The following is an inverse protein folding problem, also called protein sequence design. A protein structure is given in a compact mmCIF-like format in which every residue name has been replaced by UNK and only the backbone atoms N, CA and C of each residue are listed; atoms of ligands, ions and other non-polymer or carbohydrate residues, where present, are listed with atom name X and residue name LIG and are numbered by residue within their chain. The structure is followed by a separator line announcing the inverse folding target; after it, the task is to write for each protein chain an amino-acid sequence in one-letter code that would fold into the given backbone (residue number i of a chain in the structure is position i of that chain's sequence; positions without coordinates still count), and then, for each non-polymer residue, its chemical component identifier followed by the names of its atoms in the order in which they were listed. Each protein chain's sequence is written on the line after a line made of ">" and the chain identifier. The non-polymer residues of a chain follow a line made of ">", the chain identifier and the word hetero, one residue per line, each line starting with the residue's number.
data_IF_793486681270
#
_entry.id   IF_793486681270
#
_cell.length_a   1.000
_cell.length_b   1.000
_cell.length_c   1.000
_cell.angle_alpha   90.00
_cell.angle_beta   90.00
_cell.angle_gamma   90.00
#
_symmetry.space_group_name_H-M   'P 1'
#
loop_
_entity.id
_entity.type
_entity.pdbx_description
1 polymer ?
2 non-polymer ?
3 non-polymer ?
4 water ?
#
# COMPACT_ATOMS: atom_id res chain seq x y z
N UNK A 3 -17.24 -9.39 15.70
CA UNK A 3 -17.74 -10.72 15.22
C UNK A 3 -18.46 -10.57 13.87
N UNK A 4 -19.00 -9.38 13.58
CA UNK A 4 -19.76 -9.09 12.35
C UNK A 4 -18.90 -9.16 11.10
N UNK A 5 -19.54 -9.05 9.92
CA UNK A 5 -18.90 -9.23 8.58
C UNK A 5 -17.81 -8.18 8.36
N UNK A 6 -18.06 -6.91 8.73
CA UNK A 6 -17.10 -5.79 8.51
C UNK A 6 -15.81 -6.05 9.30
N UNK A 7 -15.92 -6.44 10.57
CA UNK A 7 -14.76 -6.78 11.43
C UNK A 7 -14.00 -7.96 10.81
N UNK A 8 -14.72 -8.99 10.38
CA UNK A 8 -14.16 -10.22 9.77
C UNK A 8 -13.39 -9.87 8.49
N UNK A 9 -13.98 -9.04 7.62
CA UNK A 9 -13.32 -8.59 6.37
C UNK A 9 -12.08 -7.76 6.70
N UNK A 10 -12.14 -6.92 7.74
CA UNK A 10 -10.98 -6.10 8.19
C UNK A 10 -9.88 -7.01 8.76
N UNK A 11 -10.23 -8.15 9.37
CA UNK A 11 -9.20 -9.13 9.81
C UNK A 11 -8.47 -9.69 8.58
N UNK A 12 -9.20 -10.02 7.51
CA UNK A 12 -8.57 -10.48 6.24
C UNK A 12 -7.63 -9.39 5.73
N UNK A 13 -8.09 -8.14 5.72
CA UNK A 13 -7.28 -6.96 5.31
C UNK A 13 -6.02 -6.88 6.17
N UNK A 14 -6.16 -7.04 7.49
CA UNK A 14 -5.01 -6.99 8.43
C UNK A 14 -4.04 -8.13 8.11
N UNK A 15 -4.55 -9.32 7.78
CA UNK A 15 -3.72 -10.46 7.34
C UNK A 15 -2.91 -10.10 6.11
N UNK A 16 -3.56 -9.51 5.10
CA UNK A 16 -2.88 -9.07 3.85
C UNK A 16 -1.78 -8.06 4.23
N UNK A 17 -2.11 -7.08 5.07
CA UNK A 17 -1.16 -6.01 5.47
C UNK A 17 0.07 -6.65 6.12
N UNK A 18 -0.14 -7.59 7.05
CA UNK A 18 0.97 -8.33 7.71
C UNK A 18 1.82 -9.02 6.64
N UNK A 19 1.18 -9.66 5.66
CA UNK A 19 1.92 -10.36 4.57
C UNK A 19 2.73 -9.34 3.77
N UNK A 20 2.14 -8.20 3.40
CA UNK A 20 2.84 -7.18 2.57
C UNK A 20 4.09 -6.69 3.31
N UNK A 21 4.06 -6.69 4.65
CA UNK A 21 5.17 -6.19 5.51
C UNK A 21 6.13 -7.33 5.89
N UNK A 22 5.87 -8.57 5.46
CA UNK A 22 6.60 -9.78 5.91
C UNK A 22 7.91 -9.94 5.11
N UNK A 23 8.85 -10.71 5.65
CA UNK A 23 10.17 -10.97 5.01
C UNK A 23 9.98 -11.56 3.61
N UNK A 24 8.94 -12.37 3.41
CA UNK A 24 8.63 -13.05 2.13
C UNK A 24 8.70 -12.05 0.96
N UNK A 25 8.20 -10.83 1.15
CA UNK A 25 7.99 -9.83 0.06
C UNK A 25 8.95 -8.64 0.20
N UNK A 26 9.88 -8.67 1.15
CA UNK A 26 10.73 -7.51 1.51
C UNK A 26 11.57 -7.03 0.32
N UNK A 27 11.96 -7.93 -0.59
CA UNK A 27 12.85 -7.58 -1.73
C UNK A 27 12.19 -6.53 -2.63
N UNK A 28 10.85 -6.51 -2.72
CA UNK A 28 10.11 -5.55 -3.58
C UNK A 28 9.16 -4.66 -2.77
N UNK A 29 8.88 -4.97 -1.50
CA UNK A 29 7.93 -4.20 -0.66
C UNK A 29 8.61 -2.99 -0.01
N UNK A 30 9.94 -3.00 0.16
CA UNK A 30 10.64 -2.04 1.06
C UNK A 30 10.40 -0.59 0.65
N UNK A 31 10.29 -0.22 -0.66
CA UNK A 31 10.04 1.18 -1.01
C UNK A 31 8.70 1.71 -0.47
N UNK A 32 7.79 0.82 -0.08
CA UNK A 32 6.40 1.14 0.34
C UNK A 32 6.24 1.07 1.86
N UNK A 33 7.33 0.82 2.59
CA UNK A 33 7.30 0.62 4.07
C UNK A 33 7.01 1.94 4.78
N UNK A 34 7.56 3.05 4.28
CA UNK A 34 7.51 4.37 4.96
C UNK A 34 7.11 5.43 3.94
N UNK A 35 6.61 6.61 4.40
CA UNK A 35 6.28 7.69 3.48
C UNK A 35 7.50 8.03 2.61
N UNK A 36 7.25 8.31 1.33
CA UNK A 36 8.29 8.81 0.39
C UNK A 36 8.93 10.04 1.04
N UNK A 37 10.24 10.01 1.24
CA UNK A 37 11.02 11.19 1.70
C UNK A 37 11.49 11.92 0.43
N UNK A 38 10.63 12.79 -0.10
CA UNK A 38 10.82 13.47 -1.40
C UNK A 38 12.15 14.24 -1.39
N UNK A 39 12.38 15.02 -0.33
CA UNK A 39 13.60 15.86 -0.14
C UNK A 39 14.86 14.98 -0.18
N UNK A 40 14.87 13.90 0.61
CA UNK A 40 16.01 12.97 0.73
C UNK A 40 16.30 12.30 -0.62
N UNK A 41 15.27 12.03 -1.43
CA UNK A 41 15.39 11.32 -2.73
C UNK A 41 15.62 12.33 -3.87
N UNK A 42 15.57 13.63 -3.58
CA UNK A 42 15.77 14.71 -4.57
C UNK A 42 14.57 14.90 -5.47
N UNK A 43 13.40 14.40 -5.06
CA UNK A 43 12.14 14.42 -5.84
C UNK A 43 11.36 15.69 -5.47
N UNK A 44 11.86 16.86 -5.88
CA UNK A 44 11.35 18.18 -5.40
C UNK A 44 10.01 18.54 -6.05
N UNK A 45 9.52 17.71 -6.97
CA UNK A 45 8.20 17.88 -7.64
C UNK A 45 7.19 16.85 -7.11
N UNK A 46 7.61 15.95 -6.21
CA UNK A 46 6.78 14.79 -5.78
C UNK A 46 5.44 15.28 -5.22
N UNK A 47 5.46 16.26 -4.32
CA UNK A 47 4.25 16.73 -3.59
C UNK A 47 3.44 17.71 -4.45
N UNK A 48 3.96 18.12 -5.60
CA UNK A 48 3.19 18.88 -6.62
C UNK A 48 2.38 17.91 -7.48
N UNK A 49 2.88 16.69 -7.67
CA UNK A 49 2.29 15.67 -8.58
C UNK A 49 1.40 14.73 -7.76
N UNK A 50 1.84 14.36 -6.56
CA UNK A 50 1.13 13.42 -5.65
C UNK A 50 0.44 14.23 -4.55
N UNK A 51 -0.89 14.36 -4.65
CA UNK A 51 -1.72 15.19 -3.74
C UNK A 51 -2.00 14.42 -2.44
N UNK A 52 -2.03 13.09 -2.50
CA UNK A 52 -2.39 12.22 -1.35
C UNK A 52 -1.35 11.11 -1.21
N UNK A 53 -0.19 11.39 -0.59
CA UNK A 53 0.81 10.36 -0.34
C UNK A 53 0.22 9.23 0.51
N UNK A 54 0.68 8.01 0.27
CA UNK A 54 0.24 6.83 1.05
C UNK A 54 1.36 5.79 1.04
N UNK A 55 1.46 5.04 2.13
CA UNK A 55 2.52 4.03 2.35
C UNK A 55 1.99 3.03 3.38
N UNK A 56 2.67 1.89 3.52
CA UNK A 56 2.16 0.78 4.36
C UNK A 56 2.25 1.12 5.85
N UNK A 57 3.19 1.98 6.28
CA UNK A 57 3.26 2.41 7.71
C UNK A 57 2.00 3.22 8.04
N UNK A 58 1.54 4.06 7.11
CA UNK A 58 0.31 4.87 7.28
C UNK A 58 -0.90 3.93 7.29
N UNK A 59 -0.95 2.95 6.39
CA UNK A 59 -2.06 1.95 6.35
C UNK A 59 -2.08 1.20 7.69
N UNK A 60 -0.91 0.81 8.21
CA UNK A 60 -0.80 0.07 9.49
C UNK A 60 -1.33 0.95 10.63
N UNK A 61 -0.92 2.22 10.69
CA UNK A 61 -1.38 3.16 11.74
C UNK A 61 -2.91 3.27 11.69
N UNK A 62 -3.47 3.43 10.49
CA UNK A 62 -4.93 3.61 10.31
C UNK A 62 -5.65 2.33 10.74
N UNK A 63 -5.09 1.16 10.43
CA UNK A 63 -5.67 -0.15 10.84
C UNK A 63 -5.63 -0.27 12.37
N UNK A 64 -4.48 0.04 12.98
CA UNK A 64 -4.27 -0.04 14.46
C UNK A 64 -5.23 0.92 15.18
N UNK A 65 -5.50 2.08 14.57
CA UNK A 65 -6.35 3.17 15.14
C UNK A 65 -7.83 2.91 14.87
N UNK A 66 -8.18 1.80 14.19
CA UNK A 66 -9.56 1.46 13.77
C UNK A 66 -10.13 2.60 12.90
N UNK A 67 -9.28 3.22 12.09
CA UNK A 67 -9.67 4.29 11.13
C UNK A 67 -10.53 3.67 10.03
N UNK A 68 -10.12 2.54 9.46
CA UNK A 68 -10.85 1.86 8.36
C UNK A 68 -12.15 1.27 8.90
N UNK A 69 -13.28 1.63 8.30
CA UNK A 69 -14.62 1.14 8.72
C UNK A 69 -14.98 -0.11 7.91
N UNK A 70 -14.32 -0.36 6.78
CA UNK A 70 -14.61 -1.54 5.91
C UNK A 70 -13.40 -1.87 5.03
N UNK A 71 -13.43 -3.03 4.39
CA UNK A 71 -12.34 -3.55 3.54
C UNK A 71 -12.09 -2.59 2.36
N UNK A 72 -13.16 -2.03 1.80
CA UNK A 72 -13.12 -1.12 0.63
C UNK A 72 -12.24 0.11 0.96
N UNK A 73 -12.39 0.67 2.17
CA UNK A 73 -11.62 1.87 2.59
C UNK A 73 -10.14 1.51 2.70
N UNK A 74 -9.82 0.36 3.30
CA UNK A 74 -8.44 -0.17 3.40
C UNK A 74 -7.87 -0.36 1.99
N UNK A 75 -8.60 -1.04 1.10
CA UNK A 75 -8.16 -1.33 -0.28
C UNK A 75 -7.87 -0.02 -1.02
N UNK A 76 -8.69 1.01 -0.81
CA UNK A 76 -8.55 2.32 -1.49
C UNK A 76 -7.18 2.93 -1.14
N UNK A 77 -6.73 2.82 0.10
CA UNK A 77 -5.42 3.36 0.54
C UNK A 77 -4.28 2.53 -0.08
N UNK A 78 -4.37 1.20 -0.05
CA UNK A 78 -3.31 0.34 -0.64
C UNK A 78 -3.19 0.66 -2.13
N UNK A 79 -4.31 0.78 -2.84
CA UNK A 79 -4.30 1.07 -4.30
C UNK A 79 -3.83 2.51 -4.56
N UNK A 80 -4.20 3.47 -3.70
CA UNK A 80 -3.70 4.87 -3.79
C UNK A 80 -2.17 4.85 -3.76
N UNK A 81 -1.59 4.07 -2.85
CA UNK A 81 -0.12 3.94 -2.71
C UNK A 81 0.47 3.48 -4.05
N UNK A 82 -0.11 2.45 -4.68
CA UNK A 82 0.39 1.92 -5.98
C UNK A 82 0.18 2.97 -7.08
N UNK A 83 -1.01 3.57 -7.12
CA UNK A 83 -1.38 4.60 -8.13
C UNK A 83 -0.39 5.76 -8.10
N UNK A 84 -0.01 6.21 -6.90
CA UNK A 84 0.96 7.33 -6.73
C UNK A 84 2.28 6.93 -7.39
N UNK A 85 2.72 5.69 -7.17
CA UNK A 85 3.97 5.14 -7.75
C UNK A 85 3.87 5.19 -9.29
N UNK A 86 2.76 4.72 -9.86
CA UNK A 86 2.55 4.66 -11.33
C UNK A 86 2.41 6.07 -11.91
N UNK A 87 1.88 7.02 -11.14
CA UNK A 87 1.66 8.41 -11.61
C UNK A 87 3.01 9.14 -11.69
N UNK A 88 3.84 9.00 -10.65
CA UNK A 88 5.05 9.85 -10.48
C UNK A 88 6.20 9.31 -11.33
N UNK A 89 6.38 7.99 -11.33
CA UNK A 89 7.63 7.33 -11.81
C UNK A 89 7.51 6.95 -13.28
N UNK A 90 8.61 7.08 -14.06
CA UNK A 90 8.64 6.53 -15.41
C UNK A 90 8.49 5.01 -15.30
N UNK A 91 7.77 4.36 -16.25
CA UNK A 91 7.41 2.95 -16.09
C UNK A 91 8.61 1.98 -16.08
N UNK A 92 9.81 2.45 -16.41
CA UNK A 92 11.04 1.62 -16.50
C UNK A 92 11.86 1.71 -15.20
N UNK A 93 11.49 2.57 -14.24
CA UNK A 93 12.17 2.65 -12.92
C UNK A 93 11.88 1.36 -12.15
N UNK A 94 12.88 0.81 -11.46
CA UNK A 94 12.77 -0.43 -10.66
C UNK A 94 11.59 -0.34 -9.68
N UNK A 95 11.30 0.84 -9.12
CA UNK A 95 10.23 1.00 -8.09
C UNK A 95 8.88 0.63 -8.71
N UNK A 96 8.68 0.88 -10.00
CA UNK A 96 7.39 0.56 -10.70
C UNK A 96 7.26 -0.97 -10.82
N UNK A 97 8.33 -1.67 -11.20
CA UNK A 97 8.35 -3.15 -11.26
C UNK A 97 8.03 -3.72 -9.87
N UNK A 98 8.60 -3.11 -8.82
CA UNK A 98 8.41 -3.57 -7.42
C UNK A 98 6.96 -3.32 -7.00
N UNK A 99 6.40 -2.16 -7.36
CA UNK A 99 4.97 -1.82 -7.12
C UNK A 99 4.08 -2.88 -7.77
N UNK A 100 4.33 -3.21 -9.04
CA UNK A 100 3.50 -4.17 -9.81
C UNK A 100 3.52 -5.53 -9.12
N UNK A 101 4.69 -5.97 -8.66
CA UNK A 101 4.87 -7.28 -7.97
C UNK A 101 4.11 -7.26 -6.64
N UNK A 102 4.25 -6.21 -5.84
CA UNK A 102 3.54 -6.14 -4.54
C UNK A 102 2.03 -6.01 -4.79
N UNK A 103 1.61 -5.30 -5.83
CA UNK A 103 0.16 -5.14 -6.13
C UNK A 103 -0.43 -6.49 -6.54
N UNK A 104 0.34 -7.31 -7.27
CA UNK A 104 -0.09 -8.68 -7.65
C UNK A 104 -0.36 -9.49 -6.38
N UNK A 105 0.55 -9.43 -5.40
CA UNK A 105 0.38 -10.12 -4.09
C UNK A 105 -0.92 -9.62 -3.45
N UNK A 106 -1.10 -8.30 -3.40
CA UNK A 106 -2.27 -7.65 -2.77
C UNK A 106 -3.56 -8.09 -3.46
N UNK A 107 -3.66 -7.90 -4.78
CA UNK A 107 -4.92 -8.12 -5.54
C UNK A 107 -5.33 -9.59 -5.43
N UNK A 108 -4.40 -10.54 -5.55
CA UNK A 108 -4.75 -11.98 -5.55
C UNK A 108 -5.28 -12.37 -4.17
N UNK A 109 -4.68 -11.86 -3.09
CA UNK A 109 -5.15 -12.21 -1.73
C UNK A 109 -6.41 -11.41 -1.37
N UNK A 110 -6.51 -10.15 -1.80
CA UNK A 110 -7.72 -9.32 -1.56
C UNK A 110 -8.94 -10.02 -2.18
N UNK A 111 -8.74 -10.68 -3.33
CA UNK A 111 -9.80 -11.40 -4.08
C UNK A 111 -10.34 -12.57 -3.25
N UNK A 112 -9.55 -13.10 -2.31
CA UNK A 112 -9.93 -14.25 -1.43
C UNK A 112 -10.67 -13.75 -0.18
N UNK A 113 -11.18 -12.51 -0.20
CA UNK A 113 -12.00 -11.89 0.87
C UNK A 113 -13.13 -12.84 1.27
N UNK A 114 -13.33 -13.12 2.58
CA UNK A 114 -14.53 -13.84 3.03
C UNK A 114 -15.79 -12.98 2.83
N UNK A 115 -16.85 -13.59 2.29
CA UNK A 115 -18.16 -12.92 2.06
C UNK A 115 -18.98 -12.96 3.35
X LIG B 1 -3.22 -6.93 -10.60
X LIG B 1 -2.15 -6.31 -9.91
X LIG B 1 -2.99 -8.38 -10.80
X LIG B 1 -1.87 -8.65 -11.63
X LIG C 1 -10.20 8.81 6.43
X LIG C 1 -9.15 8.12 7.10
X LIG C 1 -11.00 9.67 7.34
X LIG C 1 -11.23 9.07 8.59
X LIG D 1 6.38 9.40 -16.02
X LIG D 1 6.76 10.73 -16.33
X LIG D 1 4.96 9.28 -15.63
X LIG D 1 4.23 8.38 -16.44
X LIG E 1 13.91 3.53 -4.60
X LIG E 1 15.54 2.24 -5.81
X LIG E 1 13.33 1.39 -5.54
X LIG E 1 12.24 9.05 -9.81
X LIG E 1 11.25 9.49 -10.86
X LIG E 1 7.26 4.83 -3.49
X LIG E 1 8.62 5.17 -3.88
X LIG E 1 8.90 5.89 -4.97
X LIG E 1 8.03 6.30 -5.74
X LIG E 1 10.36 6.10 -5.25
X LIG E 1 10.74 6.94 -6.30
X LIG E 1 12.10 7.09 -6.56
X LIG E 1 13.02 6.41 -5.78
X LIG E 1 12.56 5.60 -4.74
X LIG E 1 11.25 5.43 -4.50
X LIG E 1 13.50 4.79 -3.87
X LIG E 1 12.89 4.51 -2.62
X LIG E 1 15.19 3.39 -5.12
X LIG E 1 14.61 1.25 -6.03
X LIG E 1 12.98 2.53 -4.84
X LIG E 1 12.65 7.96 -7.65
X LIG E 1 13.81 8.35 -7.62
X LIG E 1 11.83 8.24 -8.67
X LIG E 1 12.26 8.43 -11.15
X LIG E 1 11.39 10.88 -11.48
#
# INVERSE_FOLDING_TARGET
>A
GSMGKLSEQLKHCNGILKELLSKKHAAYAWPFYKPVDASALGLHDYHDIIKHPMDLSTVKRKMENRDYRDAQEFAADVRLMFSNCYKYNPPDHDVVAMARKLQDVFEFRYAKMPD
>B hetero
1 EDO C1 O1 C2 O2
>C hetero
1 EDO C1 O1 C2 O2
>D hetero
1 EDO C1 O1 C2 O2
>E hetero
1 ULK C13 C15 C17 C22 C24 C01 N02 C03 O04 C05 C06 C07 C08 C09 N10 C11 O12 C14 C16 C18 C19 O20 N21 C23 C25
#
